data_IF_903890525407
#
_entry.id   IF_903890525407
#
_cell.length_a   1.000
_cell.length_b   1.000
_cell.length_c   1.000
_cell.angle_alpha   90.00
_cell.angle_beta   90.00
_cell.angle_gamma   90.00
#
_symmetry.space_group_name_H-M   'P 1'
#
loop_
_entity.id
_entity.type
_entity.pdbx_description
1 polymer ?
#
# COMPACT_ATOMS: atom_id res chain seq x y z
N UNK A 1 -8.92 -15.24 -32.19
CA UNK A 1 -8.84 -15.99 -30.99
C UNK A 1 -8.53 -15.49 -29.87
N UNK A 2 -9.60 -14.60 -28.95
CA UNK A 2 -8.99 -14.06 -27.98
C UNK A 2 -8.78 -14.92 -26.88
N UNK A 3 -7.95 -14.99 -26.37
CA UNK A 3 -7.43 -15.56 -24.93
C UNK A 3 -7.56 -14.69 -23.88
N UNK A 4 -8.68 -14.43 -23.42
CA UNK A 4 -8.74 -14.40 -22.26
C UNK A 4 -8.54 -14.81 -20.89
N UNK A 5 -7.29 -14.05 -20.78
CA UNK A 5 -6.34 -14.23 -19.28
C UNK A 5 -7.14 -13.96 -18.15
N UNK A 6 -7.50 -15.36 -17.52
CA UNK A 6 -8.23 -15.16 -16.60
C UNK A 6 -7.05 -15.06 -15.22
N UNK A 7 -7.36 -13.88 -14.64
CA UNK A 7 -6.41 -14.04 -13.48
C UNK A 7 -6.87 -14.63 -12.13
N UNK A 8 -5.61 -15.70 -11.89
CA UNK A 8 -6.24 -16.46 -11.05
C UNK A 8 -6.81 -15.69 -9.53
N UNK A 9 -7.98 -16.36 -9.57
CA UNK A 9 -8.95 -16.28 -8.14
C UNK A 9 -7.66 -16.79 -6.73
N UNK A 10 -7.35 -15.46 -6.59
CA UNK A 10 -6.79 -15.58 -4.92
C UNK A 10 -7.82 -16.64 -4.23
N UNK A 11 -7.55 -17.67 -3.19
CA UNK A 11 -7.68 -18.76 -2.39
C UNK A 11 -7.98 -17.83 -0.79
N UNK A 12 -9.30 -17.33 -0.43
CA UNK A 12 -10.02 -16.52 0.68
C UNK A 12 -9.13 -18.11 1.52
N UNK A 13 -8.05 -17.42 3.03
CA UNK A 13 -8.10 -18.38 3.60
C UNK A 13 -8.51 -17.97 5.18
N UNK A 14 -9.33 -19.10 5.25
CA UNK A 14 -9.76 -18.31 6.82
C UNK A 14 -8.69 -18.20 8.15
N UNK A 15 -8.60 -17.14 8.72
CA UNK A 15 -7.90 -17.15 9.92
C UNK A 15 -8.54 -16.58 11.48
N UNK A 16 -8.28 -17.27 12.34
CA UNK A 16 -8.94 -16.74 13.60
C UNK A 16 -8.23 -15.98 14.26
N UNK A 17 -9.34 -14.39 14.44
CA UNK A 17 -8.59 -13.47 15.54
C UNK A 17 -9.44 -13.16 16.60
N UNK A 18 -9.18 -12.45 17.30
CA UNK A 18 -9.95 -11.93 18.24
C UNK A 18 -10.17 -9.99 18.20
N UNK A 19 -11.39 -10.00 18.33
CA UNK A 19 -11.95 -8.11 18.08
C UNK A 19 -12.74 -7.95 19.44
N UNK A 20 -12.65 -6.54 19.74
CA UNK A 20 -13.59 -6.11 20.42
C UNK A 20 -15.28 -6.80 20.17
N UNK A 21 -16.06 -7.10 21.41
CA UNK A 21 -17.31 -7.12 20.94
C UNK A 21 -18.19 -5.78 21.05
N UNK A 22 -17.98 -4.84 20.98
CA UNK A 22 -18.66 -3.68 21.27
C UNK A 22 -18.22 -3.26 19.73
N UNK A 23 -17.16 -3.47 19.27
CA UNK A 23 -16.73 -2.70 17.55
C UNK A 23 -17.34 -4.17 16.79
N UNK A 24 -17.52 -5.50 16.98
CA UNK A 24 -18.31 -5.94 15.96
C UNK A 24 -19.89 -6.04 16.26
N UNK A 25 -20.22 -5.69 17.52
CA UNK A 25 -21.67 -4.97 17.06
C UNK A 25 -22.41 -4.20 16.83
N UNK A 26 -21.40 -2.89 16.65
CA UNK A 26 -21.82 -1.70 16.14
C UNK A 26 -21.39 -2.41 14.62
N UNK A 27 -20.32 -3.24 14.02
CA UNK A 27 -20.22 -3.47 12.75
C UNK A 27 -21.41 -3.68 12.19
N UNK A 28 -21.78 -4.95 12.79
CA UNK A 28 -23.34 -6.07 12.40
C UNK A 28 -24.09 -4.84 12.59
N UNK A 29 -24.94 -4.01 13.25
CA UNK A 29 -25.99 -2.87 13.48
C UNK A 29 -25.77 -1.82 12.32
N UNK A 30 -24.45 -1.55 11.56
CA UNK A 30 -24.28 -0.88 10.46
C UNK A 30 -24.10 -1.66 9.25
N UNK A 31 -24.21 -2.96 9.57
CA UNK A 31 -24.69 -3.79 8.30
C UNK A 31 -22.92 -3.87 7.29
N UNK A 32 -22.02 -3.86 8.16
CA UNK A 32 -20.88 -3.44 7.66
C UNK A 32 -20.50 -5.03 7.00
N UNK A 33 -19.63 -5.13 5.83
CA UNK A 33 -19.37 -6.10 5.31
C UNK A 33 -17.58 -6.79 5.69
N UNK A 34 -17.67 -6.96 7.25
CA UNK A 34 -16.39 -7.20 7.73
C UNK A 34 -15.47 -8.17 7.03
N UNK A 35 -15.82 -8.61 6.31
CA UNK A 35 -14.22 -9.32 5.17
C UNK A 35 -13.85 -8.45 4.48
N UNK A 36 -14.46 -7.61 4.10
CA UNK A 36 -14.01 -6.37 2.68
C UNK A 36 -13.04 -5.05 3.50
N UNK A 37 -14.01 -4.96 4.83
CA UNK A 37 -13.35 -3.91 5.91
C UNK A 37 -11.95 -4.12 6.17
N UNK A 38 -11.64 -5.87 6.91
CA UNK A 38 -10.91 -6.40 7.33
C UNK A 38 -9.90 -6.45 6.47
N UNK A 39 -9.93 -6.97 4.78
CA UNK A 39 -8.98 -7.38 3.92
C UNK A 39 -8.58 -5.44 3.32
N UNK A 40 -9.11 -4.27 3.44
CA UNK A 40 -8.87 -3.12 3.15
C UNK A 40 -7.85 -2.80 3.94
N UNK A 41 -8.10 -3.05 5.14
CA UNK A 41 -7.24 -2.31 6.29
C UNK A 41 -6.01 -3.07 6.73
N UNK A 42 -6.11 -4.71 6.55
CA UNK A 42 -4.67 -5.24 6.35
C UNK A 42 -4.31 -4.92 4.96
N UNK A 43 -4.40 -5.57 3.66
CA UNK A 43 -3.74 -4.11 2.97
C UNK A 43 -2.95 -3.00 3.44
N UNK A 44 -3.73 -2.19 3.66
CA UNK A 44 -3.14 -0.87 4.10
C UNK A 44 -1.97 -0.93 4.36
N UNK A 45 -2.25 -1.58 5.93
CA UNK A 45 -1.31 -2.07 7.00
C UNK A 45 0.14 -2.56 6.30
N UNK A 46 -0.23 -3.39 5.79
CA UNK A 46 1.24 -4.13 4.71
C UNK A 46 1.67 -3.16 4.06
N UNK A 47 1.19 -2.45 3.64
CA UNK A 47 1.38 -1.35 2.09
C UNK A 47 2.07 -0.39 2.84
N UNK A 48 1.90 0.01 4.16
CA UNK A 48 2.57 1.23 4.87
C UNK A 48 4.33 0.41 5.36
N UNK A 49 3.80 -0.61 5.78
CA UNK A 49 4.87 -1.46 6.43
C UNK A 49 5.82 -1.71 4.95
N UNK A 50 5.17 -1.40 4.52
CA UNK A 50 6.44 -1.91 3.06
C UNK A 50 6.93 -0.87 2.83
N UNK A 51 6.16 0.27 2.47
CA UNK A 51 6.76 1.43 2.13
C UNK A 51 7.72 1.94 3.11
N UNK A 52 7.51 2.13 4.53
CA UNK A 52 9.02 2.56 5.31
C UNK A 52 9.68 1.45 5.28
N UNK A 53 9.63 0.09 5.09
CA UNK A 53 10.73 -1.00 5.08
C UNK A 53 11.71 -0.35 3.57
N UNK A 54 10.81 -0.03 2.84
CA UNK A 54 11.67 0.80 1.22
C UNK A 54 12.49 1.92 1.83
N UNK A 55 11.60 2.55 2.50
CA UNK A 55 12.73 3.90 2.95
C UNK A 55 13.60 3.97 3.44
N UNK A 56 13.37 2.82 4.54
CA UNK A 56 14.65 2.44 5.22
C UNK A 56 15.94 2.06 4.59
N UNK A 57 15.60 0.94 3.68
CA UNK A 57 16.38 0.41 3.02
C UNK A 57 17.18 1.45 1.52
N UNK A 58 16.29 2.54 1.24
CA UNK A 58 16.92 3.08 0.15
C UNK A 58 16.99 4.49 1.05
N UNK A 59 17.61 4.55 2.00
CA UNK A 59 17.65 6.23 2.57
C UNK A 59 18.89 6.41 2.06
N UNK A 60 19.94 5.82 1.97
CA UNK A 60 21.06 6.49 1.70
C UNK A 60 21.27 6.51 0.06
N UNK A 61 20.99 5.72 -0.99
CA UNK A 61 20.58 5.97 -2.66
C UNK A 61 19.46 7.58 -2.59
N UNK A 62 18.73 7.74 -1.92
CA UNK A 62 18.08 8.88 -1.68
C UNK A 62 18.89 9.67 -1.75
N UNK A 63 19.51 9.98 -0.51
CA UNK A 63 20.43 10.65 0.02
C UNK A 63 21.33 11.57 -0.79
N UNK A 64 22.15 10.05 -1.11
CA UNK A 64 23.24 10.77 -2.46
C UNK A 64 22.21 11.17 -3.35
N UNK A 65 21.01 10.66 -3.82
CA UNK A 65 20.38 11.42 -5.16
C UNK A 65 19.97 12.60 -5.06
N UNK A 66 19.37 12.88 -3.80
CA UNK A 66 19.27 14.73 -3.16
C UNK A 66 20.40 15.74 -3.49
N UNK A 67 21.38 15.17 -2.93
CA UNK A 67 22.55 15.93 -2.94
C UNK A 67 23.26 16.05 -4.16
N UNK A 68 23.16 14.75 -5.27
CA UNK A 68 23.39 15.52 -6.58
C UNK A 68 22.26 16.23 -7.38
N UNK A 69 21.22 16.24 -6.86
CA UNK A 69 20.58 17.24 -7.12
C UNK A 69 20.42 18.67 -6.89
N UNK A 70 20.52 18.76 -5.74
CA UNK A 70 21.20 20.04 -4.82
C UNK A 70 22.53 20.37 -5.85
N UNK A 71 23.28 20.08 -6.13
CA UNK A 71 24.35 20.63 -6.86
C UNK A 71 24.39 20.35 -7.98
N UNK A 72 24.07 19.39 -8.64
CA UNK A 72 23.99 19.41 -10.43
C UNK A 72 22.79 19.75 -10.93
N UNK A 73 21.71 20.21 -10.59
CA UNK A 73 20.20 20.34 -10.84
C UNK A 73 19.17 19.36 -10.78
N UNK A 74 18.46 19.43 -11.68
CA UNK A 74 17.57 17.76 -12.00
C UNK A 74 17.62 18.30 -13.84
N UNK A 75 17.72 17.03 -14.61
CA UNK A 75 17.74 16.89 -15.97
C UNK A 75 16.85 17.62 -16.63
N UNK A 76 15.79 18.13 -16.11
CA UNK A 76 14.93 19.06 -16.30
C UNK A 76 14.93 20.66 -16.30
N UNK A 77 15.60 21.08 -15.50
CA UNK A 77 15.80 22.41 -15.15
C UNK A 77 16.09 23.29 -16.38
N UNK A 78 16.46 22.93 -17.50
CA UNK A 78 17.14 23.73 -18.82
C UNK A 78 15.52 23.76 -19.73
N UNK A 79 14.73 22.80 -19.56
CA UNK A 79 13.74 22.24 -20.53
C UNK A 79 12.23 22.80 -20.14
N UNK A 80 11.59 23.33 -18.71
CA UNK A 80 10.95 24.51 -18.06
C UNK A 80 11.02 25.67 -18.88
N UNK A 81 9.87 25.89 -19.87
CA UNK A 81 9.92 27.24 -20.11
C UNK A 81 8.27 27.09 -20.19
N UNK A 82 7.69 28.47 -19.78
CA UNK A 82 6.36 28.54 -18.93
C UNK A 82 5.83 29.69 -20.01
#
# INVERSE_FOLDING_TARGET
MSTRTIAPRRRKKAANLSVDDRLLDQAKRLKLNLSQVFEASLAEAIRQRQRDEWLKKNRAAIDAYNEHVENDGVFSDGLRSF
#
